data_IF_094341231635
#
_entry.id   IF_094341231635
#
_cell.length_a   1.000
_cell.length_b   1.000
_cell.length_c   1.000
_cell.angle_alpha   90.00
_cell.angle_beta   90.00
_cell.angle_gamma   90.00
#
_symmetry.space_group_name_H-M   'P 1'
#
loop_
_entity.id
_entity.type
_entity.pdbx_description
1 polymer ?
#
# COMPACT_ATOMS: atom_id res chain seq x y z
N UNK A 1 -47.99 -13.01 -39.78
CA UNK A 1 -47.16 -12.23 -39.52
C UNK A 1 -46.05 -11.76 -38.69
N UNK A 2 -46.69 -10.96 -37.52
CA UNK A 2 -46.49 -10.36 -36.75
C UNK A 2 -45.57 -10.54 -35.50
N UNK A 3 -45.54 -12.00 -35.22
CA UNK A 3 -45.13 -13.27 -34.43
C UNK A 3 -43.82 -13.43 -34.53
N UNK A 4 -43.64 -13.83 -35.73
CA UNK A 4 -42.29 -13.75 -36.31
C UNK A 4 -41.18 -12.86 -36.65
N UNK A 5 -42.06 -11.47 -37.16
CA UNK A 5 -41.30 -10.10 -36.72
C UNK A 5 -40.90 -10.16 -35.06
N UNK A 6 -41.35 -10.17 -34.14
CA UNK A 6 -40.91 -9.82 -32.78
C UNK A 6 -39.94 -10.99 -32.58
N UNK A 7 -40.09 -12.22 -32.73
CA UNK A 7 -38.76 -13.67 -33.10
C UNK A 7 -37.56 -12.90 -33.57
N UNK A 8 -37.54 -12.32 -34.81
CA UNK A 8 -36.37 -12.21 -35.10
C UNK A 8 -35.71 -10.94 -34.69
N UNK A 9 -36.44 -10.01 -34.71
CA UNK A 9 -35.89 -8.91 -33.29
C UNK A 9 -35.49 -9.25 -31.89
N UNK A 10 -35.73 -10.19 -31.16
CA UNK A 10 -35.41 -10.74 -30.40
C UNK A 10 -33.86 -11.39 -30.42
N UNK A 11 -33.68 -12.17 -31.32
CA UNK A 11 -32.92 -12.86 -31.83
C UNK A 11 -31.58 -11.83 -32.11
N UNK A 12 -32.06 -10.55 -32.95
CA UNK A 12 -31.20 -9.56 -33.68
C UNK A 12 -30.12 -8.97 -32.36
N UNK A 13 -30.88 -9.17 -31.10
CA UNK A 13 -30.61 -7.81 -30.19
C UNK A 13 -29.45 -8.68 -29.16
N UNK A 14 -29.76 -10.26 -29.68
CA UNK A 14 -28.81 -11.00 -28.39
C UNK A 14 -27.40 -11.08 -28.73
N UNK A 15 -27.05 -11.02 -30.39
CA UNK A 15 -25.68 -11.03 -31.27
C UNK A 15 -24.63 -9.78 -30.65
N UNK A 16 -25.74 -8.85 -30.33
CA UNK A 16 -25.21 -7.11 -30.09
C UNK A 16 -24.00 -7.20 -28.82
N UNK A 17 -24.02 -7.76 -28.07
CA UNK A 17 -23.69 -7.72 -26.36
C UNK A 17 -22.83 -8.77 -26.49
N UNK A 18 -21.86 -9.28 -27.34
CA UNK A 18 -21.17 -10.74 -27.22
C UNK A 18 -20.05 -9.61 -27.65
N UNK A 19 -19.74 -8.67 -28.22
CA UNK A 19 -18.79 -8.36 -28.76
C UNK A 19 -18.37 -7.28 -27.89
N UNK A 20 -17.23 -7.60 -26.65
CA UNK A 20 -16.61 -6.76 -25.49
C UNK A 20 -15.31 -6.90 -26.52
N UNK A 21 -14.96 -6.59 -27.71
CA UNK A 21 -13.89 -6.19 -27.70
C UNK A 21 -12.78 -5.57 -27.16
N UNK A 22 -12.84 -6.25 -25.65
CA UNK A 22 -11.80 -4.83 -24.53
C UNK A 22 -10.40 -4.87 -25.70
N UNK A 23 -9.74 -3.75 -26.01
CA UNK A 23 -8.77 -3.19 -26.39
C UNK A 23 -7.43 -3.58 -25.22
N UNK A 24 -7.71 -4.96 -23.90
CA UNK A 24 -7.17 -5.37 -23.45
C UNK A 24 -5.47 -5.71 -24.13
N UNK A 25 -5.13 -4.40 -24.39
CA UNK A 25 -3.62 -4.77 -24.04
C UNK A 25 -2.86 -5.37 -22.99
N UNK A 26 -3.25 -6.53 -22.89
CA UNK A 26 -2.52 -7.14 -21.70
C UNK A 26 -1.28 -7.34 -21.78
N UNK A 27 -0.67 -6.38 -22.95
CA UNK A 27 0.85 -6.19 -22.87
C UNK A 27 1.36 -6.01 -21.19
N UNK A 28 2.40 -6.63 -20.87
CA UNK A 28 3.42 -6.60 -19.50
C UNK A 28 2.94 -5.07 -18.74
N UNK A 29 2.37 -4.49 -18.19
CA UNK A 29 2.35 -3.49 -17.13
C UNK A 29 3.43 -3.13 -16.46
N UNK A 30 4.37 -2.63 -17.43
CA UNK A 30 5.63 -2.44 -16.14
C UNK A 30 5.48 -1.44 -15.41
N UNK A 31 5.39 -1.88 -13.81
CA UNK A 31 5.10 -1.27 -13.32
C UNK A 31 6.56 -0.53 -12.47
N UNK A 32 7.17 0.76 -11.88
CA UNK A 32 8.48 0.83 -11.51
C UNK A 32 8.40 0.70 -9.65
N UNK A 33 8.97 -0.70 -9.74
CA UNK A 33 9.29 -1.33 -8.69
C UNK A 33 9.87 -0.55 -7.70
N UNK A 34 9.31 0.28 -6.37
CA UNK A 34 9.91 0.93 -5.60
C UNK A 34 10.66 -0.06 -4.77
N UNK A 35 11.90 -0.07 -4.32
CA UNK A 35 12.94 -0.89 -3.56
C UNK A 35 12.88 -0.12 -2.31
N UNK A 36 12.25 -0.57 -1.23
CA UNK A 36 13.28 0.40 0.03
C UNK A 36 14.43 -0.48 0.84
N UNK A 37 15.47 -0.23 1.10
CA UNK A 37 16.30 -0.18 2.13
C UNK A 37 16.34 -0.84 3.49
N UNK A 38 14.67 -0.22 4.24
CA UNK A 38 14.63 -0.57 5.20
C UNK A 38 13.31 0.11 5.52
N UNK A 39 13.19 -0.24 7.17
CA UNK A 39 11.81 0.58 7.45
C UNK A 39 12.28 1.24 8.93
N UNK A 40 11.49 2.22 9.73
CA UNK A 40 11.08 2.69 10.51
C UNK A 40 10.07 2.15 11.50
N UNK A 41 9.49 1.88 12.92
CA UNK A 41 9.17 1.52 13.47
C UNK A 41 8.57 2.14 14.59
N UNK A 42 7.53 3.19 14.43
CA UNK A 42 7.28 4.17 16.21
C UNK A 42 6.73 3.34 16.98
N UNK A 43 7.02 3.08 18.15
CA UNK A 43 6.90 2.60 19.45
C UNK A 43 6.40 3.81 20.46
N UNK A 44 5.38 4.36 20.59
CA UNK A 44 4.70 4.94 21.36
C UNK A 44 4.90 5.00 22.90
N UNK A 45 5.60 3.64 23.75
CA UNK A 45 5.95 3.39 24.94
C UNK A 45 4.48 3.34 25.50
N UNK A 46 5.12 3.48 26.62
CA UNK A 46 4.02 3.63 28.09
C UNK A 46 4.32 4.11 29.05
N UNK A 47 3.08 5.46 29.38
CA UNK A 47 3.90 6.75 30.08
C UNK A 47 3.54 5.77 31.55
N UNK A 48 2.39 5.21 32.54
CA UNK A 48 1.99 4.78 33.43
C UNK A 48 3.32 3.58 33.77
N UNK A 49 4.17 3.26 32.78
CA UNK A 49 5.39 2.18 32.87
C UNK A 49 6.59 2.97 32.98
N UNK A 50 6.85 4.28 32.85
CA UNK A 50 7.48 5.46 32.50
C UNK A 50 8.75 4.39 31.43
N UNK A 51 8.07 4.22 30.45
CA UNK A 51 8.84 3.69 29.07
C UNK A 51 8.64 4.47 28.08
N UNK A 52 9.59 5.29 27.42
CA UNK A 52 9.49 5.78 26.47
C UNK A 52 9.73 5.67 25.44
N UNK A 53 8.58 6.36 24.40
CA UNK A 53 8.88 6.24 23.22
C UNK A 53 10.07 5.98 22.05
N UNK A 54 10.17 5.73 21.61
CA UNK A 54 11.98 4.88 20.86
C UNK A 54 10.97 4.52 19.43
N UNK A 55 12.28 4.92 18.34
CA UNK A 55 12.21 4.73 16.83
C UNK A 55 13.33 3.06 16.63
N UNK A 56 12.76 2.02 16.30
CA UNK A 56 13.75 1.81 15.30
C UNK A 56 13.29 1.63 14.00
N UNK A 57 14.86 1.41 13.79
CA UNK A 57 15.69 1.29 12.47
C UNK A 57 15.79 -0.23 11.86
N UNK A 58 14.93 -0.48 10.61
CA UNK A 58 15.34 -2.41 10.49
C UNK A 58 15.95 -1.62 9.04
N UNK A 59 17.40 -2.94 8.68
CA UNK A 59 18.03 -2.81 7.81
C UNK A 59 17.90 -3.85 7.11
N UNK A 60 17.18 -3.83 5.73
CA UNK A 60 17.34 -5.30 4.85
C UNK A 60 18.01 -5.62 4.88
N UNK A 61 19.21 -5.27 4.25
CA UNK A 61 20.65 -5.29 3.62
C UNK A 61 21.01 -6.85 4.98
N UNK A 62 21.39 -6.27 5.91
CA UNK A 62 21.92 -6.79 6.94
C UNK A 62 20.98 -7.37 8.43
N UNK A 63 19.66 -7.54 7.69
CA UNK A 63 18.55 -8.08 8.56
C UNK A 63 18.81 -7.40 10.33
N UNK A 64 19.59 -6.10 10.53
CA UNK A 64 19.12 -6.03 11.66
C UNK A 64 18.22 -4.98 12.27
N UNK A 65 17.67 -4.64 13.06
CA UNK A 65 16.81 -4.05 13.64
C UNK A 65 17.47 -3.35 15.05
N UNK A 66 17.75 -2.14 14.89
CA UNK A 66 18.74 -0.86 15.68
C UNK A 66 17.31 -0.50 16.37
N UNK A 67 17.60 -0.46 17.60
CA UNK A 67 16.80 0.38 18.72
C UNK A 67 16.91 1.40 19.22
N UNK A 68 15.89 2.78 19.33
CA UNK A 68 16.42 3.85 19.82
C UNK A 68 17.08 4.55 19.01
N UNK A 69 17.12 4.58 17.67
CA UNK A 69 17.78 5.66 16.55
C UNK A 69 17.97 6.98 17.13
N UNK A 70 16.90 7.52 17.66
CA UNK A 70 16.59 9.13 17.49
C UNK A 70 17.06 9.41 18.62
N UNK A 71 17.41 8.49 19.52
CA UNK A 71 18.06 8.86 21.20
C UNK A 71 19.22 9.02 21.12
N UNK A 72 19.82 7.56 20.23
CA UNK A 72 21.07 7.65 19.74
C UNK A 72 21.71 8.93 19.03
N UNK A 73 21.48 9.51 18.06
CA UNK A 73 21.23 10.61 17.10
C UNK A 73 21.28 11.73 17.72
N UNK A 74 20.40 12.34 18.28
CA UNK A 74 20.29 13.18 19.29
C UNK A 74 20.22 13.66 20.40
N UNK A 75 20.55 12.63 21.27
CA UNK A 75 21.23 12.86 22.82
C UNK A 75 19.53 12.87 23.68
N UNK A 76 18.58 13.57 22.90
CA UNK A 76 17.23 13.29 23.05
C UNK A 76 16.21 12.60 23.12
N UNK A 77 15.37 12.44 24.19
CA UNK A 77 14.23 11.36 24.11
C UNK A 77 13.04 11.78 23.24
N UNK A 78 12.35 10.93 22.55
CA UNK A 78 11.25 11.06 21.72
C UNK A 78 10.10 11.68 22.61
N UNK A 79 10.03 11.28 23.86
CA UNK A 79 9.07 11.85 24.92
C UNK A 79 8.35 10.48 24.66
N UNK A 80 6.59 10.29 25.29
CA UNK A 80 6.10 9.44 25.48
C UNK A 80 5.18 9.78 24.41
N UNK A 81 4.19 8.80 24.43
CA UNK A 81 2.90 8.47 23.71
C UNK A 81 3.30 9.17 21.98
N UNK A 82 4.60 8.41 21.53
CA UNK A 82 4.73 8.91 19.86
C UNK A 82 3.65 8.48 19.31
N UNK A 83 3.14 8.82 18.32
CA UNK A 83 1.63 8.21 17.76
C UNK A 83 2.40 7.91 15.80
N UNK A 84 2.69 8.87 15.18
CA UNK A 84 3.09 9.09 13.91
C UNK A 84 4.66 9.69 13.62
N UNK A 85 5.27 8.54 12.46
CA UNK A 85 6.41 9.56 11.40
C UNK A 85 6.02 10.08 10.53
N UNK A 86 6.61 11.02 10.39
CA UNK A 86 6.46 12.09 9.05
C UNK A 86 7.67 12.36 8.76
N UNK A 87 7.74 11.59 7.22
CA UNK A 87 8.77 12.49 6.45
C UNK A 87 8.04 13.45 5.62
N UNK A 88 9.55 14.62 5.49
CA UNK A 88 9.47 15.40 4.66
C UNK A 88 10.46 15.87 3.62
N UNK A 89 10.00 16.03 2.31
CA UNK A 89 11.43 16.38 1.43
C UNK A 89 10.68 16.90 0.13
#
# INVERSE_FOLDING_TARGET
MKKYLLGLAVLLMGTAVMTSCSDDNDGPETYLQEYSTGAYVVNSGNMYNKIESSLTAIDYASSTATQKVFKAANGRSLGNTANDGIVYG
#
